data_IF_115404968671
#
_entry.id   IF_115404968671
#
_cell.length_a   1.000
_cell.length_b   1.000
_cell.length_c   1.000
_cell.angle_alpha   90.00
_cell.angle_beta   90.00
_cell.angle_gamma   90.00
#
_symmetry.space_group_name_H-M   'P 1'
#
loop_
_entity.id
_entity.type
_entity.pdbx_description
1 polymer ?
#
# COMPACT_ATOMS: atom_id res chain seq x y z
N UNK A 1 -33.23 45.21 -51.23
CA UNK A 1 -33.18 43.85 -51.23
C UNK A 1 -32.02 43.56 -50.97
N UNK A 2 -30.91 43.77 -50.83
CA UNK A 2 -29.93 42.65 -50.99
C UNK A 2 -28.89 42.92 -49.46
N UNK A 3 -29.21 44.20 -48.42
CA UNK A 3 -28.66 44.05 -47.48
C UNK A 3 -29.39 43.17 -46.17
N UNK A 4 -30.52 43.39 -46.01
CA UNK A 4 -30.89 42.42 -45.94
C UNK A 4 -30.58 40.91 -45.23
N UNK A 5 -30.78 40.20 -46.32
CA UNK A 5 -30.08 38.83 -46.98
C UNK A 5 -28.89 38.64 -46.01
N UNK A 6 -27.66 40.11 -46.59
CA UNK A 6 -26.78 39.69 -45.77
C UNK A 6 -26.18 39.88 -44.09
N UNK A 7 -27.19 40.37 -43.64
CA UNK A 7 -27.30 40.45 -42.10
C UNK A 7 -27.99 39.16 -41.74
N UNK A 8 -28.80 38.45 -42.41
CA UNK A 8 -29.22 37.00 -42.05
C UNK A 8 -28.12 35.83 -42.14
N UNK A 9 -27.66 36.33 -43.10
CA UNK A 9 -26.68 35.13 -43.60
C UNK A 9 -25.18 35.07 -42.34
N UNK A 10 -24.63 36.92 -41.86
CA UNK A 10 -23.85 36.41 -40.74
C UNK A 10 -24.53 36.68 -39.33
N UNK A 11 -26.11 36.73 -39.45
CA UNK A 11 -25.90 36.36 -38.06
C UNK A 11 -26.01 34.40 -37.56
N UNK A 12 -26.66 34.23 -39.00
CA UNK A 12 -26.54 32.38 -38.79
C UNK A 12 -25.22 31.85 -39.02
N UNK A 13 -24.48 32.81 -39.64
CA UNK A 13 -22.64 32.13 -39.46
C UNK A 13 -22.19 32.36 -38.17
N UNK A 14 -22.62 33.13 -37.66
CA UNK A 14 -22.49 33.46 -35.92
C UNK A 14 -22.92 32.13 -35.07
N UNK A 15 -24.30 32.07 -35.57
CA UNK A 15 -24.96 31.26 -34.60
C UNK A 15 -24.43 29.34 -34.54
N UNK A 16 -23.58 29.24 -35.94
CA UNK A 16 -23.13 28.20 -36.34
C UNK A 16 -21.27 27.79 -35.99
N UNK A 17 -21.20 29.12 -36.27
CA UNK A 17 -19.84 29.11 -34.88
C UNK A 17 -19.19 28.66 -33.56
N UNK A 18 -20.86 29.09 -32.86
CA UNK A 18 -21.25 29.32 -31.60
C UNK A 18 -21.32 27.77 -31.48
N UNK A 19 -22.03 27.43 -31.93
CA UNK A 19 -22.60 25.96 -31.73
C UNK A 19 -21.87 24.68 -31.92
N UNK A 20 -20.65 25.26 -32.96
CA UNK A 20 -19.45 24.24 -33.26
C UNK A 20 -18.34 24.75 -32.28
N UNK A 21 -18.54 25.91 -31.48
CA UNK A 21 -17.34 25.66 -30.47
C UNK A 21 -18.34 24.88 -29.04
N UNK A 22 -19.24 24.65 -29.35
CA UNK A 22 -20.01 23.51 -28.00
C UNK A 22 -19.65 22.15 -28.05
N UNK A 23 -19.12 21.76 -29.04
CA UNK A 23 -19.24 20.19 -29.34
C UNK A 23 -17.80 19.86 -29.40
N UNK A 24 -16.85 20.82 -28.70
CA UNK A 24 -15.52 20.16 -28.10
C UNK A 24 -15.50 19.89 -26.73
N UNK A 25 -16.55 21.06 -25.96
CA UNK A 25 -16.45 20.61 -24.61
C UNK A 25 -16.47 19.17 -23.83
N UNK A 26 -15.55 18.23 -24.03
CA UNK A 26 -15.58 17.22 -23.20
C UNK A 26 -15.07 17.49 -21.60
N UNK A 27 -16.04 17.28 -21.36
CA UNK A 27 -15.98 17.42 -19.83
C UNK A 27 -15.01 16.39 -19.30
N UNK A 28 -14.14 16.30 -18.27
CA UNK A 28 -13.05 16.12 -17.49
C UNK A 28 -13.65 15.07 -16.80
N UNK A 29 -13.47 13.77 -16.88
CA UNK A 29 -14.28 12.78 -15.99
C UNK A 29 -12.75 12.19 -14.83
N UNK A 30 -13.54 12.67 -14.17
CA UNK A 30 -12.93 12.11 -13.02
C UNK A 30 -13.79 11.34 -11.94
N UNK A 31 -13.02 10.30 -10.51
CA UNK A 31 -13.61 9.31 -10.17
C UNK A 31 -12.89 9.29 -9.12
N UNK A 32 -13.40 8.80 -7.72
CA UNK A 32 -12.90 8.02 -6.40
C UNK A 32 -13.08 6.73 -6.29
N UNK A 33 -11.78 6.32 -5.85
CA UNK A 33 -11.53 5.54 -5.45
C UNK A 33 -11.25 5.21 -3.66
N UNK A 34 -12.16 3.92 -2.71
CA UNK A 34 -11.40 4.02 -1.57
C UNK A 34 -10.42 2.54 -1.32
N UNK A 35 -9.42 2.83 -1.62
CA UNK A 35 -8.67 1.38 -1.70
C UNK A 35 -8.76 0.53 -0.30
N UNK A 36 -8.69 1.28 0.52
CA UNK A 36 -8.75 0.81 2.07
C UNK A 36 -9.80 -0.15 2.35
N UNK A 37 -11.16 0.56 1.70
CA UNK A 37 -12.52 -0.34 1.57
C UNK A 37 -12.49 -1.41 0.76
N UNK A 38 -11.63 -1.21 -0.52
CA UNK A 38 -11.71 -2.22 -1.57
C UNK A 38 -10.78 -3.48 -0.98
N UNK A 39 -9.37 -3.31 -0.46
CA UNK A 39 -8.80 -4.03 0.17
C UNK A 39 -9.15 -5.00 0.84
N UNK A 40 -10.05 -4.52 2.54
CA UNK A 40 -11.02 -5.06 2.91
C UNK A 40 -11.93 -6.08 2.90
N UNK A 41 -12.55 -5.93 1.85
CA UNK A 41 -13.45 -6.49 1.06
C UNK A 41 -12.99 -7.56 0.01
N UNK A 42 -11.37 -7.98 -0.25
CA UNK A 42 -10.72 -8.85 -0.69
C UNK A 42 -10.16 -9.97 0.00
N UNK A 43 -10.92 -11.21 -0.05
CA UNK A 43 -10.72 -12.17 0.92
C UNK A 43 -9.22 -12.42 0.74
N UNK A 44 -8.56 -12.68 -0.49
CA UNK A 44 -6.92 -12.73 -0.52
C UNK A 44 -5.94 -11.85 0.13
N UNK A 45 -6.55 -10.53 0.64
CA UNK A 45 -6.03 -9.53 1.40
C UNK A 45 -6.30 -9.81 2.78
N UNK A 46 -7.10 -10.21 3.48
CA UNK A 46 -7.41 -11.17 4.64
C UNK A 46 -6.24 -11.95 4.97
N UNK A 47 -6.18 -13.04 4.21
CA UNK A 47 -5.05 -14.13 4.23
C UNK A 47 -4.14 -13.56 4.00
N UNK A 48 -3.83 -13.12 3.10
CA UNK A 48 -2.13 -11.92 3.03
C UNK A 48 -1.84 -11.90 4.78
N UNK A 49 -2.77 -10.80 5.06
CA UNK A 49 -2.20 -10.51 6.72
C UNK A 49 -2.37 -11.17 7.82
N UNK A 50 -3.42 -12.38 7.76
CA UNK A 50 -2.91 -13.48 8.56
C UNK A 50 -1.94 -14.01 8.55
N UNK A 51 -1.16 -14.28 7.60
CA UNK A 51 0.05 -14.88 6.91
C UNK A 51 1.43 -14.10 7.38
N UNK A 52 1.10 -12.85 7.28
CA UNK A 52 2.27 -12.00 8.03
C UNK A 52 2.04 -12.02 8.88
N UNK A 53 1.35 -12.30 9.78
CA UNK A 53 0.71 -12.00 11.35
C UNK A 53 1.50 -12.71 11.95
N UNK A 54 1.11 -14.18 11.02
CA UNK A 54 1.89 -15.55 11.85
C UNK A 54 3.31 -15.56 11.56
N UNK A 55 3.95 -15.01 10.81
CA UNK A 55 5.20 -15.43 9.75
C UNK A 55 5.95 -14.15 11.41
N UNK A 56 5.53 -13.14 11.47
CA UNK A 56 5.87 -12.05 11.99
C UNK A 56 6.14 -12.43 13.58
N UNK A 57 4.95 -12.91 13.97
CA UNK A 57 4.91 -13.63 15.59
C UNK A 57 6.28 -14.33 15.54
N UNK A 58 6.20 -16.17 14.84
CA UNK A 58 7.23 -16.84 14.98
C UNK A 58 8.70 -15.88 14.68
N UNK A 59 8.84 -15.03 13.58
CA UNK A 59 10.18 -14.57 13.61
C UNK A 59 10.73 -13.58 14.78
N UNK A 60 9.78 -13.17 15.66
CA UNK A 60 9.60 -12.63 17.01
C UNK A 60 9.96 -13.66 18.12
N UNK A 61 9.84 -14.62 18.10
CA UNK A 61 9.86 -15.17 18.89
C UNK A 61 11.34 -15.69 19.01
N UNK A 62 11.85 -16.38 17.93
CA UNK A 62 12.91 -17.00 17.70
C UNK A 62 14.27 -15.66 17.75
N UNK A 63 13.68 -14.30 17.34
CA UNK A 63 15.09 -12.99 18.35
C UNK A 63 14.89 -13.14 19.44
N UNK A 64 13.67 -13.32 20.30
CA UNK A 64 13.70 -12.85 21.76
C UNK A 64 14.02 -14.37 22.11
N UNK A 65 14.43 -15.71 21.82
CA UNK A 65 14.39 -16.63 22.25
C UNK A 65 15.91 -16.41 22.43
N UNK A 66 17.06 -16.04 21.67
CA UNK A 66 18.46 -15.76 21.57
C UNK A 66 18.59 -14.47 22.18
N UNK A 67 18.02 -13.19 22.24
CA UNK A 67 17.95 -12.51 23.17
C UNK A 67 18.03 -12.63 24.52
N UNK A 68 16.92 -13.52 24.99
CA UNK A 68 16.80 -14.48 26.14
C UNK A 68 17.91 -14.75 26.84
N UNK A 69 18.56 -16.17 25.85
CA UNK A 69 19.76 -16.18 26.22
C UNK A 69 20.49 -15.79 26.58
N UNK A 70 21.16 -14.61 25.96
CA UNK A 70 22.09 -14.08 26.10
C UNK A 70 21.74 -13.17 27.65
N UNK A 71 20.69 -12.73 27.56
CA UNK A 71 20.62 -11.89 28.82
C UNK A 71 20.45 -13.32 30.22
N UNK A 72 20.31 -14.25 29.72
CA UNK A 72 20.52 -15.34 30.89
C UNK A 72 21.81 -15.30 31.11
N UNK A 73 22.48 -16.11 30.06
CA UNK A 73 24.13 -15.77 29.73
C UNK A 73 24.65 -14.60 30.59
N UNK A 74 24.74 -13.54 30.42
CA UNK A 74 24.62 -12.23 30.93
C UNK A 74 24.36 -12.30 32.72
N UNK A 75 23.36 -12.84 33.23
CA UNK A 75 22.96 -12.81 34.47
C UNK A 75 23.91 -13.77 34.92
N UNK A 76 23.67 -14.85 34.45
CA UNK A 76 24.84 -16.01 35.17
C UNK A 76 26.33 -15.73 35.39
N UNK A 77 27.06 -14.78 34.67
CA UNK A 77 28.21 -14.08 34.70
C UNK A 77 28.60 -13.68 35.68
N UNK A 78 27.24 -12.16 36.04
CA UNK A 78 27.59 -11.72 36.71
C UNK A 78 27.40 -12.40 38.34
N UNK A 79 26.63 -13.73 38.80
CA UNK A 79 26.90 -14.46 39.68
C UNK A 79 27.99 -15.10 40.11
N UNK A 80 28.95 -15.32 39.26
CA UNK A 80 29.72 -15.99 39.20
C UNK A 80 31.17 -14.96 38.64
N UNK A 81 31.24 -14.05 38.21
CA UNK A 81 32.49 -13.23 38.03
C UNK A 81 33.58 -13.02 39.11
N UNK A 82 33.14 -13.05 40.05
CA UNK A 82 33.92 -12.92 41.33
C UNK A 82 35.11 -14.50 41.56
N UNK A 83 34.33 -15.24 40.88
CA UNK A 83 35.37 -16.59 41.01
C UNK A 83 35.80 -16.77 39.72
N UNK A 84 35.74 -16.29 39.15
CA UNK A 84 36.80 -16.63 37.55
C UNK A 84 37.72 -16.16 37.41
N UNK A 85 38.38 -16.94 36.99
CA UNK A 85 39.68 -16.26 35.98
C UNK A 85 39.44 -15.35 35.13
N UNK A 86 40.64 -14.66 34.87
CA UNK A 86 40.60 -13.63 33.71
C UNK A 86 40.60 -14.31 32.51
N UNK A 87 40.88 -15.27 31.71
CA UNK A 87 40.46 -16.01 30.46
C UNK A 87 38.98 -16.36 30.67
N UNK A 88 38.47 -17.02 31.90
CA UNK A 88 37.10 -17.28 31.70
C UNK A 88 36.31 -16.49 31.71
N UNK A 89 36.33 -15.30 32.28
CA UNK A 89 36.17 -13.56 32.22
C UNK A 89 36.03 -13.24 30.35
N UNK A 90 36.98 -13.14 30.26
CA UNK A 90 36.96 -13.34 28.90
C UNK A 90 36.09 -13.81 28.07
N UNK A 91 36.09 -14.90 27.69
CA UNK A 91 35.52 -16.55 27.33
C UNK A 91 34.55 -15.90 27.61
N UNK A 92 33.23 -16.25 29.03
CA UNK A 92 32.22 -15.24 29.26
C UNK A 92 31.18 -14.21 28.14
N UNK A 93 32.23 -13.17 28.52
CA UNK A 93 31.50 -12.13 27.71
C UNK A 93 31.81 -12.37 25.89
N UNK A 94 33.27 -12.84 25.69
CA UNK A 94 33.03 -12.98 23.87
C UNK A 94 31.78 -13.89 23.70
N UNK A 95 31.26 -14.54 24.37
CA UNK A 95 30.15 -15.56 24.03
C UNK A 95 28.77 -15.28 24.39
N UNK A 96 28.80 -14.05 25.41
CA UNK A 96 27.45 -13.01 25.74
C UNK A 96 27.30 -12.23 24.08
N UNK A 97 28.43 -11.45 24.13
CA UNK A 97 28.42 -10.77 23.21
C UNK A 97 28.34 -11.18 21.28
N UNK A 98 28.79 -12.46 21.50
CA UNK A 98 28.39 -13.43 20.15
C UNK A 98 26.67 -13.69 20.43
N UNK A 99 26.19 -14.22 21.46
CA UNK A 99 24.65 -13.96 21.77
C UNK A 99 23.95 -12.92 21.26
N UNK A 100 24.13 -11.51 21.47
CA UNK A 100 23.99 -10.38 20.84
C UNK A 100 23.48 -10.20 20.01
N UNK A 101 24.98 -10.10 19.29
CA UNK A 101 24.95 -10.15 18.00
C UNK A 101 24.47 -10.67 17.28
N UNK A 102 24.06 -12.21 17.46
CA UNK A 102 23.43 -13.25 16.47
C UNK A 102 21.79 -12.42 16.71
N UNK A 103 21.60 -11.91 18.08
CA UNK A 103 20.24 -11.40 17.63
C UNK A 103 19.28 -10.35 17.29
N UNK A 104 20.70 -9.34 17.23
CA UNK A 104 20.77 -8.14 16.38
C UNK A 104 20.76 -8.52 14.88
N UNK A 105 21.63 -9.03 14.38
CA UNK A 105 21.87 -9.35 12.98
C UNK A 105 20.20 -10.04 12.50
N UNK A 106 19.65 -11.37 13.28
CA UNK A 106 18.58 -12.25 13.43
C UNK A 106 17.48 -11.05 12.68
N UNK A 107 17.42 -10.27 13.81
CA UNK A 107 16.19 -9.31 13.95
C UNK A 107 16.57 -8.14 12.89
N UNK A 108 17.50 -7.78 12.17
CA UNK A 108 18.06 -6.64 11.20
C UNK A 108 17.33 -7.91 9.90
N UNK A 109 17.53 -9.16 9.86
CA UNK A 109 17.65 -10.45 8.82
C UNK A 109 15.58 -10.04 8.72
N UNK A 110 15.41 -10.33 9.48
CA UNK A 110 13.48 -10.40 9.21
C UNK A 110 12.92 -9.00 9.63
N UNK A 111 12.71 -7.96 10.23
CA UNK A 111 12.80 -6.67 10.47
C UNK A 111 13.49 -5.44 10.23
N UNK A 112 14.72 -5.79 9.69
CA UNK A 112 15.28 -4.43 8.79
C UNK A 112 14.43 -3.90 7.90
N UNK A 113 14.79 -2.96 7.06
CA UNK A 113 14.19 -1.95 5.85
C UNK A 113 13.96 -2.62 4.74
N UNK A 114 14.74 -4.11 4.28
CA UNK A 114 14.69 -4.70 3.07
C UNK A 114 14.70 -6.30 3.79
N UNK A 115 14.20 -6.23 5.16
CA UNK A 115 14.32 -7.64 5.81
C UNK A 115 13.08 -8.70 5.03
N UNK A 116 13.44 -9.59 5.53
CA UNK A 116 12.47 -11.23 5.22
C UNK A 116 10.48 -10.77 4.97
N UNK A 117 10.47 -9.69 6.46
CA UNK A 117 9.65 -9.65 6.71
C UNK A 117 8.49 -8.58 5.17
N UNK A 118 9.23 -7.29 5.01
CA UNK A 118 8.81 -6.76 4.24
C UNK A 118 9.11 -7.26 2.63
N UNK A 119 9.80 -8.47 2.67
CA UNK A 119 10.04 -8.90 1.37
C UNK A 119 8.25 -9.89 0.57
N UNK A 120 8.26 -10.57 2.14
CA UNK A 120 7.15 -10.98 2.42
C UNK A 120 5.53 -10.44 2.22
N UNK A 121 6.29 -9.23 2.54
CA UNK A 121 4.69 -8.46 2.58
C UNK A 121 4.35 -8.04 0.82
N UNK A 122 5.89 -7.60 0.17
CA UNK A 122 5.68 -7.24 -1.39
C UNK A 122 5.25 -8.65 -1.80
N UNK A 123 5.76 -9.67 -1.76
CA UNK A 123 5.01 -10.63 -2.51
C UNK A 123 3.86 -11.06 -2.75
N UNK A 124 3.19 -10.80 -1.29
CA UNK A 124 1.62 -11.44 -0.77
C UNK A 124 0.57 -9.71 -1.52
N UNK A 125 1.30 -8.73 -0.90
CA UNK A 125 0.41 -7.37 -1.62
C UNK A 125 0.49 -7.01 -3.20
N UNK A 126 1.40 -7.25 -3.62
CA UNK A 126 1.83 -6.75 -5.33
C UNK A 126 0.66 -7.40 -5.91
N UNK A 127 0.23 -8.65 -6.08
CA UNK A 127 0.04 -9.31 -7.09
C UNK A 127 -1.64 -8.93 -7.03
N UNK A 128 -2.14 -9.00 -5.70
CA UNK A 128 -3.74 -7.73 -5.46
C UNK A 128 -4.08 -6.63 -5.61
N UNK A 129 -2.56 -5.80 -5.81
CA UNK A 129 -2.85 -4.68 -6.05
C UNK A 129 -2.72 -4.31 -7.52
N UNK A 130 -2.06 -5.64 -8.11
CA UNK A 130 -2.31 -5.51 -9.61
C UNK A 130 -3.34 -5.61 -10.26
N UNK A 131 -4.23 -6.88 -9.72
CA UNK A 131 -5.50 -6.79 -9.96
C UNK A 131 -6.74 -5.79 -9.56
N UNK A 132 -6.12 -5.59 -8.87
CA UNK A 132 -7.10 -3.77 -8.72
C UNK A 132 -7.04 -2.67 -9.69
N UNK A 133 -5.39 -2.57 -9.24
CA UNK A 133 -5.28 -1.50 -10.47
C UNK A 133 -5.64 -1.65 -12.21
N UNK A 134 -5.37 -3.07 -12.22
CA UNK A 134 -5.75 -3.44 -13.73
C UNK A 134 -7.35 -3.44 -14.13
N UNK A 135 -8.42 -3.63 -12.71
CA UNK A 135 -9.84 -3.12 -12.53
C UNK A 135 -10.55 -2.08 -13.07
N UNK A 136 -9.58 -1.18 -12.09
CA UNK A 136 -9.68 0.59 -12.37
C UNK A 136 -9.57 0.75 -13.22
N UNK A 137 -7.89 0.05 -13.65
CA UNK A 137 -7.66 0.85 -15.71
C UNK A 137 -8.74 0.51 -16.15
N UNK A 138 -9.54 -0.80 -16.40
CA UNK A 138 -10.34 -1.40 -17.57
C UNK A 138 -11.61 -0.46 -17.03
N UNK A 139 -12.05 0.22 -15.95
CA UNK A 139 -13.24 0.97 -15.46
C UNK A 139 -13.20 2.66 -16.42
N UNK A 140 -12.00 2.70 -15.86
CA UNK A 140 -11.24 4.24 -17.12
C UNK A 140 -11.44 4.13 -18.16
N UNK A 141 -10.82 3.18 -18.77
CA UNK A 141 -11.41 2.97 -20.04
C UNK A 141 -12.41 2.87 -20.79
N UNK A 142 -13.12 2.12 -19.98
CA UNK A 142 -14.15 2.06 -20.54
C UNK A 142 -15.80 3.11 -20.35
N UNK A 143 -15.21 3.96 -19.77
CA UNK A 143 -16.28 5.12 -18.82
C UNK A 143 -15.36 6.44 -19.06
N UNK A 144 -13.85 6.40 -19.71
CA UNK A 144 -13.48 7.79 -20.07
C UNK A 144 -13.53 8.31 -18.79
N UNK A 145 -12.80 7.85 -17.68
CA UNK A 145 -12.24 8.72 -16.44
C UNK A 145 -10.98 8.70 -17.09
N UNK A 146 -10.11 10.53 -17.03
CA UNK A 146 -8.97 11.01 -17.37
C UNK A 146 -8.00 10.62 -15.92
N UNK A 147 -8.95 10.75 -14.36
CA UNK A 147 -8.26 10.45 -13.37
C UNK A 147 -8.95 9.86 -12.42
N UNK A 148 -8.79 8.67 -11.55
CA UNK A 148 -8.90 8.26 -10.55
C UNK A 148 -8.22 8.75 -9.06
N UNK A 149 -8.62 9.03 -8.15
CA UNK A 149 -7.81 9.74 -6.61
C UNK A 149 -8.50 8.46 -5.89
N UNK A 150 -7.36 7.98 -5.19
CA UNK A 150 -8.06 7.41 -3.67
C UNK A 150 -7.64 8.23 -2.77
N UNK A 151 -9.34 8.23 -2.48
CA UNK A 151 -10.06 9.19 -1.19
C UNK A 151 -9.17 8.82 0.20
N UNK A 152 -9.04 7.47 0.63
CA UNK A 152 -8.39 6.85 1.70
C UNK A 152 -6.62 7.18 1.75
N UNK A 153 -5.88 7.47 0.53
CA UNK A 153 -4.65 8.00 0.84
C UNK A 153 -4.51 9.13 1.32
N UNK A 154 -3.26 9.34 2.26
CA UNK A 154 -3.21 11.39 2.51
C UNK A 154 -3.41 12.06 1.60
N UNK A 155 -3.79 11.90 0.05
CA UNK A 155 -4.12 12.34 -0.99
C UNK A 155 -4.65 14.03 -1.04
N UNK A 156 -5.10 14.41 0.20
CA UNK A 156 -5.39 15.95 0.45
C UNK A 156 -7.02 16.13 0.21
N UNK A 157 -7.78 14.81 -0.46
CA UNK A 157 -9.09 15.79 -0.88
C UNK A 157 -10.63 15.68 0.25
N UNK A 158 -10.25 16.51 0.40
CA UNK A 158 -11.14 17.28 1.86
C UNK A 158 -12.51 16.55 1.64
N UNK A 159 -13.47 16.45 0.14
CA UNK A 159 -14.48 16.09 -0.01
C UNK A 159 -14.67 15.94 -1.24
N UNK A 160 -15.35 14.26 -1.22
CA UNK A 160 -15.55 13.65 -2.81
C UNK A 160 -17.22 13.08 -2.60
N UNK A 161 -17.74 13.59 -3.87
CA UNK A 161 -19.51 12.82 -3.76
C UNK A 161 -19.54 11.34 -3.92
N UNK A 162 -20.05 10.89 -3.34
CA UNK A 162 -20.52 9.41 -3.44
C UNK A 162 -21.34 9.29 -4.57
N UNK A 163 -21.36 10.19 -6.09
CA UNK A 163 -21.80 9.49 -6.76
C UNK A 163 -20.86 9.35 -8.11
N UNK A 164 -19.48 9.89 -7.42
CA UNK A 164 -18.33 9.63 -8.46
C UNK A 164 -17.42 8.48 -7.55
N UNK A 165 -17.42 8.15 -6.60
CA UNK A 165 -16.90 6.84 -5.87
C UNK A 165 -17.27 5.64 -7.09
N UNK A 166 -16.46 4.96 -7.49
CA UNK A 166 -16.38 3.94 -8.13
C UNK A 166 -16.14 2.21 -7.51
N UNK A 167 -15.56 2.70 -5.72
CA UNK A 167 -15.23 1.22 -4.99
C UNK A 167 -16.08 0.17 -5.11
N UNK A 168 -17.03 0.21 -5.15
CA UNK A 168 -18.24 -1.20 -5.93
C UNK A 168 -18.32 -1.57 -7.07
N UNK A 169 -17.89 -0.58 -7.72
CA UNK A 169 -17.56 -0.95 -9.44
C UNK A 169 -16.34 -1.78 -9.48
N UNK A 170 -15.29 -1.78 -8.41
CA UNK A 170 -14.07 -2.00 -8.70
C UNK A 170 -14.40 -3.50 -7.89
N UNK A 171 -14.86 -3.95 -6.61
CA UNK A 171 -15.46 -4.71 -6.35
C UNK A 171 -16.00 -5.90 -7.41
N UNK A 172 -16.95 -4.88 -7.83
CA UNK A 172 -17.72 -5.86 -8.75
C UNK A 172 -17.42 -6.48 -10.21
N UNK A 173 -16.54 -5.95 -10.12
CA UNK A 173 -15.28 -6.59 -11.96
C UNK A 173 -14.75 -7.37 -10.97
N UNK A 174 -14.10 -7.23 -9.79
CA UNK A 174 -13.08 -8.48 -9.12
C UNK A 174 -14.05 -9.49 -9.24
N UNK A 175 -15.21 -9.76 -9.20
CA UNK A 175 -16.49 -10.45 -8.74
C UNK A 175 -16.25 -10.68 -6.64
N UNK A 176 -16.37 -9.54 -5.90
CA UNK A 176 -15.95 -9.45 -4.52
C UNK A 176 -17.31 -8.65 -4.21
N UNK A 177 -18.11 -8.12 -5.35
CA UNK A 177 -19.52 -7.84 -4.70
C UNK A 177 -20.51 -8.28 -4.29
N UNK A 178 -21.04 -8.27 -3.45
CA UNK A 178 -22.17 -8.85 -2.39
C UNK A 178 -23.56 -8.20 -3.28
#
# INVERSE_FOLDING_TARGET
>A
MTESKNGIVKKLMVICLLAACSLGASAQKFALVDMEYILKNIPAYERANEQLNQVSKKWQAEVEAISTEAQTMYKNYQNEVVFLSQEQKKAKQDAIMEKEKQAAELKKKYFGPEGELFKKRTSLMTPIQEEIYNAVKDIADLRGYQLILDRASDSGIIFGSPKIDISNEVLQKLGYAN
#
